data_IF_773679162481
#
_entry.id   IF_773679162481
#
_cell.length_a   1.000
_cell.length_b   1.000
_cell.length_c   1.000
_cell.angle_alpha   90.00
_cell.angle_beta   90.00
_cell.angle_gamma   90.00
#
_symmetry.space_group_name_H-M   'P 1'
#
loop_
_entity.id
_entity.type
_entity.pdbx_description
1 polymer ?
#
# COMPACT_ATOMS: atom_id res chain seq x y z
N UNK A 1 -8.40 -14.23 -29.81
CA UNK A 1 -8.60 -12.60 -29.20
C UNK A 1 -8.15 -12.40 -27.81
N UNK A 2 -6.94 -11.73 -27.99
CA UNK A 2 -5.66 -11.02 -26.83
C UNK A 2 -7.19 -10.97 -25.93
N UNK A 3 -7.27 -10.63 -24.48
CA UNK A 3 -7.33 -10.38 -23.71
C UNK A 3 -7.10 -9.10 -23.63
N UNK A 4 -7.31 -8.18 -23.20
CA UNK A 4 -6.23 -7.22 -22.57
C UNK A 4 -6.12 -6.96 -21.35
N UNK A 5 -4.98 -6.93 -20.85
CA UNK A 5 -4.91 -7.03 -19.33
C UNK A 5 -5.56 -6.27 -18.54
N UNK A 6 -5.91 -6.84 -17.51
CA UNK A 6 -7.07 -6.22 -16.53
C UNK A 6 -6.61 -5.25 -15.70
N UNK A 7 -5.10 -5.20 -15.71
CA UNK A 7 -4.67 -4.41 -14.54
C UNK A 7 -3.15 -3.86 -15.56
N UNK A 8 -2.72 -2.42 -15.10
CA UNK A 8 -0.94 -1.99 -15.36
C UNK A 8 -0.41 -2.14 -14.06
N UNK A 9 1.14 -2.92 -14.70
CA UNK A 9 1.55 -3.12 -12.99
C UNK A 9 2.88 -2.40 -13.00
N UNK A 10 3.35 -1.26 -11.97
CA UNK A 10 5.06 -0.85 -12.28
C UNK A 10 5.36 -0.91 -11.02
N UNK A 11 6.69 -1.89 -11.20
CA UNK A 11 7.66 -1.89 -9.84
C UNK A 11 8.48 -0.70 -9.88
N UNK A 12 8.61 -0.10 -8.99
CA UNK A 12 9.91 0.93 -8.60
C UNK A 12 11.09 0.28 -7.94
N UNK A 13 12.10 0.80 -8.04
CA UNK A 13 13.72 0.11 -7.29
C UNK A 13 15.04 0.90 -8.25
N UNK A 14 15.83 0.31 -7.37
CA UNK A 14 17.08 0.68 -8.11
C UNK A 14 17.36 0.35 -9.52
N UNK A 15 16.47 -0.78 -10.11
CA UNK A 15 16.35 -0.73 -11.45
C UNK A 15 15.44 -0.04 -12.23
N UNK A 16 15.20 0.85 -12.00
CA UNK A 16 14.02 1.94 -12.61
C UNK A 16 14.75 3.39 -12.27
N UNK A 17 14.20 4.35 -13.16
CA UNK A 17 15.07 5.74 -13.49
C UNK A 17 14.54 6.12 -12.18
N UNK A 18 15.20 7.26 -11.15
CA UNK A 18 15.26 7.59 -10.22
C UNK A 18 14.05 8.64 -10.53
N UNK A 19 12.51 8.33 -9.43
CA UNK A 19 11.50 8.62 -9.54
C UNK A 19 10.35 8.28 -10.39
N UNK A 20 10.38 7.01 -11.17
CA UNK A 20 9.61 6.25 -12.00
C UNK A 20 8.40 6.05 -11.44
N UNK A 21 7.95 5.65 -10.19
CA UNK A 21 6.84 5.33 -9.96
C UNK A 21 5.62 6.91 -9.82
N UNK A 22 6.74 7.71 -9.44
CA UNK A 22 5.76 9.41 -9.13
C UNK A 22 6.04 9.60 -10.69
N UNK A 23 6.59 9.77 -11.87
CA UNK A 23 6.44 10.07 -13.37
C UNK A 23 4.88 9.60 -13.61
N UNK A 24 4.75 8.22 -13.74
CA UNK A 24 3.08 7.58 -13.44
C UNK A 24 2.46 8.45 -13.07
N UNK A 25 2.23 8.50 -12.14
CA UNK A 25 1.49 8.69 -11.31
C UNK A 25 1.15 10.67 -11.64
N UNK A 26 2.13 11.65 -12.29
CA UNK A 26 1.94 12.54 -12.98
C UNK A 26 1.63 12.46 -14.21
N UNK A 27 1.77 11.17 -14.84
CA UNK A 27 1.09 11.22 -16.10
C UNK A 27 -0.41 10.91 -16.25
N UNK A 28 -0.57 10.29 -15.75
CA UNK A 28 -2.57 9.92 -15.41
C UNK A 28 -2.64 11.30 -14.65
N UNK A 29 -2.02 12.00 -13.69
CA UNK A 29 -2.67 13.51 -13.63
C UNK A 29 -2.82 14.11 -14.66
N UNK A 30 -1.79 14.32 -15.36
CA UNK A 30 -1.73 15.47 -16.79
C UNK A 30 -2.82 14.79 -17.58
N UNK A 31 -3.13 13.50 -17.91
CA UNK A 31 -4.09 12.63 -18.61
C UNK A 31 -5.34 13.27 -18.47
N UNK A 32 -5.96 13.83 -17.44
CA UNK A 32 -7.13 13.90 -17.06
C UNK A 32 -7.61 15.11 -17.31
N UNK A 33 -8.77 15.34 -18.38
CA UNK A 33 -8.65 16.48 -19.08
C UNK A 33 -9.75 17.26 -18.49
N UNK A 34 -9.93 18.36 -18.79
CA UNK A 34 -11.45 19.15 -17.82
C UNK A 34 -12.39 18.69 -17.62
N UNK A 35 -13.07 18.79 -17.07
CA UNK A 35 -14.38 17.78 -16.56
C UNK A 35 -14.83 16.20 -16.12
N UNK A 36 -13.03 15.87 -15.91
CA UNK A 36 -12.77 14.82 -15.12
C UNK A 36 -12.54 14.84 -13.62
N UNK A 37 -12.07 13.32 -12.68
CA UNK A 37 -11.68 13.64 -11.82
C UNK A 37 -10.84 12.46 -11.34
N UNK A 38 -10.32 13.26 -9.88
CA UNK A 38 -8.99 12.26 -9.33
C UNK A 38 -9.30 12.30 -8.22
N UNK A 39 -9.60 11.23 -7.84
CA UNK A 39 -9.99 11.05 -6.12
C UNK A 39 -8.13 10.24 -5.98
N UNK A 40 -7.65 10.75 -4.54
CA UNK A 40 -6.37 10.41 -4.05
C UNK A 40 -6.31 9.96 -2.65
N UNK A 41 -5.92 9.44 -2.15
CA UNK A 41 -6.14 8.46 -0.48
C UNK A 41 -4.41 8.29 -0.43
N UNK A 42 -3.80 8.92 0.56
CA UNK A 42 -2.38 8.44 1.30
C UNK A 42 -2.09 8.99 2.22
N UNK A 43 -0.55 7.99 2.97
CA UNK A 43 -0.01 7.69 4.02
C UNK A 43 0.84 9.05 4.30
N UNK A 44 2.25 9.09 3.36
CA UNK A 44 3.15 10.29 3.31
C UNK A 44 2.75 10.52 2.08
N UNK A 45 2.88 12.06 2.05
CA UNK A 45 3.04 13.09 0.64
C UNK A 45 4.15 14.49 0.94
N UNK A 46 5.21 14.01 0.49
CA UNK A 46 5.89 15.22 0.70
C UNK A 46 6.51 15.61 -0.61
N UNK A 47 6.02 15.00 -2.09
CA UNK A 47 6.35 15.23 -3.39
C UNK A 47 5.99 16.45 -3.63
N UNK A 48 6.34 17.49 -3.41
CA UNK A 48 5.71 19.03 -4.00
C UNK A 48 5.41 19.18 -5.13
N UNK A 49 5.75 18.66 -6.49
CA UNK A 49 5.93 18.34 -7.71
C UNK A 49 5.00 17.39 -8.40
N UNK A 50 4.68 16.75 -7.70
CA UNK A 50 3.22 16.22 -7.74
C UNK A 50 2.46 16.97 -6.99
N UNK A 51 2.32 17.47 -5.79
CA UNK A 51 1.26 18.58 -5.12
C UNK A 51 1.12 19.65 -6.48
N UNK A 52 1.72 19.72 -6.83
CA UNK A 52 1.77 21.40 -7.66
C UNK A 52 0.65 20.79 -9.38
N UNK A 53 1.51 19.16 -9.74
CA UNK A 53 0.29 18.70 -10.95
C UNK A 53 -1.30 18.78 -11.00
N UNK A 54 -1.27 18.18 -9.11
CA UNK A 54 -2.27 18.27 -8.71
C UNK A 54 -3.13 19.33 -8.60
N UNK A 55 -2.97 20.30 -7.94
CA UNK A 55 -3.20 21.76 -8.04
C UNK A 55 -3.45 22.44 -9.50
N UNK A 56 -2.72 21.98 -10.48
CA UNK A 56 -2.63 22.38 -12.49
C UNK A 56 -3.86 21.77 -12.44
N UNK A 57 -4.32 20.35 -12.17
CA UNK A 57 -5.49 19.98 -12.33
C UNK A 57 -6.84 20.23 -12.11
N UNK A 58 -6.71 20.44 -11.03
CA UNK A 58 -7.69 21.27 -10.28
C UNK A 58 -8.08 22.24 -11.18
N UNK A 59 -7.12 23.53 -11.48
CA UNK A 59 -7.35 24.74 -12.37
C UNK A 59 -7.63 24.63 -13.64
N UNK A 60 -7.10 23.82 -13.99
CA UNK A 60 -7.85 23.21 -15.22
C UNK A 60 -9.39 22.81 -15.48
N UNK A 61 -10.20 22.24 -14.47
CA UNK A 61 -11.28 22.42 -14.19
C UNK A 61 -11.36 20.89 -14.05
N UNK A 62 -10.58 19.97 -13.23
CA UNK A 62 -10.49 18.40 -13.00
C UNK A 62 -11.14 18.54 -11.85
N UNK A 63 -11.95 17.84 -11.40
CA UNK A 63 -12.32 17.55 -10.14
C UNK A 63 -11.46 16.98 -9.24
N UNK A 64 -10.78 17.82 -8.27
CA UNK A 64 -9.95 16.61 -7.37
C UNK A 64 -10.31 16.56 -5.64
N UNK A 65 -10.34 15.15 -5.35
CA UNK A 65 -10.21 15.14 -3.84
C UNK A 65 -8.95 15.17 -3.72
N UNK A 66 -8.05 14.91 -2.49
CA UNK A 66 -7.08 14.62 -1.93
C UNK A 66 -7.23 14.39 -0.34
N UNK A 67 -7.22 13.01 -0.05
CA UNK A 67 -6.97 12.73 1.64
C UNK A 67 -6.04 11.72 2.01
N UNK A 68 -5.21 12.81 3.10
CA UNK A 68 -3.99 12.61 3.43
C UNK A 68 -3.97 12.22 5.03
N UNK A 69 -2.75 11.51 5.56
CA UNK A 69 -2.41 11.41 6.66
C UNK A 69 -2.09 12.92 7.45
N UNK A 70 -2.51 13.72 8.30
CA UNK A 70 -2.03 14.90 8.67
C UNK A 70 -0.78 14.73 9.69
N UNK A 71 -0.89 13.77 10.47
CA UNK A 71 0.40 13.50 11.24
C UNK A 71 0.51 11.95 11.05
N UNK A 72 1.46 11.71 9.92
CA UNK A 72 1.82 10.51 9.93
C UNK A 72 3.25 10.49 11.26
N UNK A 73 3.58 8.84 10.98
CA UNK A 73 4.75 8.33 11.81
C UNK A 73 6.10 9.64 12.09
N UNK A 74 6.23 10.20 11.35
CA UNK A 74 6.97 11.24 11.15
C UNK A 74 6.07 12.58 11.04
N UNK A 75 5.99 13.28 12.17
CA UNK A 75 4.34 13.68 12.48
C UNK A 75 5.12 14.92 11.19
N UNK A 76 5.99 15.75 10.95
CA UNK A 76 5.65 16.76 10.18
C UNK A 76 5.99 16.52 8.54
N UNK A 77 6.23 15.26 8.12
CA UNK A 77 6.54 14.59 7.00
C UNK A 77 5.61 15.35 5.56
N UNK A 78 4.30 15.34 6.36
CA UNK A 78 3.52 16.04 5.03
C UNK A 78 3.39 17.59 5.15
N UNK A 79 3.69 18.18 6.19
CA UNK A 79 3.82 19.81 6.28
C UNK A 79 3.71 20.59 4.93
N UNK A 80 4.76 20.86 4.30
CA UNK A 80 4.72 21.24 3.24
C UNK A 80 4.10 21.01 2.14
N UNK A 81 3.56 20.04 2.04
CA UNK A 81 2.35 19.71 0.81
C UNK A 81 0.58 19.64 1.51
N UNK A 82 0.75 19.67 2.57
CA UNK A 82 -0.36 19.94 3.15
C UNK A 82 -0.81 21.83 3.05
N UNK A 83 0.34 22.46 3.42
CA UNK A 83 0.92 24.06 3.28
C UNK A 83 0.25 24.34 1.40
N UNK A 84 1.19 23.67 0.91
CA UNK A 84 1.34 23.99 -0.36
C UNK A 84 -0.13 23.27 -1.46
N UNK A 85 -1.19 22.98 -0.60
CA UNK A 85 -2.86 22.18 -1.24
C UNK A 85 -3.89 22.95 -0.40
N UNK A 86 -3.69 23.55 0.68
CA UNK A 86 -4.32 24.49 1.71
C UNK A 86 -4.30 25.58 1.29
N UNK A 87 -3.02 26.35 0.34
CA UNK A 87 -2.78 27.57 -0.13
C UNK A 87 -3.80 28.18 -0.90
N UNK A 88 -4.80 29.67 -0.93
CA UNK A 88 -5.22 30.26 -1.52
C UNK A 88 -5.46 30.52 -3.18
N UNK A 89 -4.63 29.25 -3.81
CA UNK A 89 -4.06 28.79 -5.06
C UNK A 89 -4.85 27.46 -5.22
N UNK A 90 -4.78 26.82 -3.91
CA UNK A 90 -4.44 25.28 -3.77
C UNK A 90 -6.08 24.77 -3.99
N UNK A 91 -6.25 23.50 -3.40
CA UNK A 91 -7.23 22.79 -3.76
C UNK A 91 -8.93 22.85 -3.31
N UNK A 92 -9.03 24.13 -2.36
CA UNK A 92 -9.91 24.76 -1.22
C UNK A 92 -10.65 23.34 -0.99
N UNK A 93 -11.82 23.19 -1.19
CA UNK A 93 -12.60 21.88 -0.32
C UNK A 93 -12.49 20.72 -0.34
N UNK A 94 -11.40 20.62 -1.65
CA UNK A 94 -10.94 19.25 -2.46
C UNK A 94 -10.12 18.32 -1.36
N UNK A 95 -9.51 19.27 -0.17
CA UNK A 95 -8.26 18.44 0.58
C UNK A 95 -9.22 18.33 1.93
N UNK A 96 -8.75 17.18 2.20
CA UNK A 96 -9.02 16.25 3.36
C UNK A 96 -8.07 15.84 4.25
N UNK A 97 -7.21 16.54 5.66
CA UNK A 97 -6.27 15.94 6.37
C UNK A 97 -6.96 15.30 7.16
N UNK A 98 -6.56 14.16 7.33
CA UNK A 98 -6.77 13.02 8.70
C UNK A 98 -6.20 12.69 9.71
N UNK A 99 -6.51 13.46 10.82
CA UNK A 99 -6.16 12.63 12.06
C UNK A 99 -6.83 11.67 13.13
N UNK A 100 -6.63 10.46 13.22
CA UNK A 100 -7.14 9.92 13.54
C UNK A 100 -7.15 10.10 15.07
N UNK A 101 -8.00 9.70 16.04
CA UNK A 101 -8.21 9.69 17.17
C UNK A 101 -6.98 8.28 17.77
N UNK A 102 -6.10 8.96 18.65
CA UNK A 102 -6.03 7.59 19.87
C UNK A 102 -6.73 6.85 20.21
N UNK A 103 -6.36 5.33 20.54
CA UNK A 103 -7.08 4.72 21.02
C UNK A 103 -6.57 4.28 22.28
N UNK A 104 -7.17 3.92 23.56
CA UNK A 104 -6.92 4.18 25.13
C UNK A 104 -5.77 2.38 25.02
N UNK A 105 -4.41 3.06 25.66
CA UNK A 105 -3.39 2.21 24.99
C UNK A 105 -3.22 1.94 27.10
N UNK A 106 -2.49 1.06 27.38
CA UNK A 106 -1.90 0.37 28.29
C UNK A 106 -0.77 1.88 29.07
N UNK A 107 0.02 1.81 29.90
CA UNK A 107 1.02 2.65 30.80
C UNK A 107 1.81 2.21 29.76
N UNK A 108 2.46 3.53 28.95
CA UNK A 108 3.92 3.29 28.38
C UNK A 108 3.71 3.03 26.65
N UNK A 109 2.48 3.20 26.59
CA UNK A 109 2.56 2.44 25.19
C UNK A 109 1.20 3.31 24.35
N UNK A 110 1.46 3.99 22.98
CA UNK A 110 0.42 4.77 22.10
C UNK A 110 0.17 3.86 20.99
N UNK A 111 -0.97 3.85 20.74
CA UNK A 111 -1.76 3.22 19.67
C UNK A 111 -2.70 4.38 19.28
N UNK A 112 -2.15 4.73 17.72
CA UNK A 112 -2.47 5.72 17.10
C UNK A 112 -2.85 5.28 15.84
N UNK A 113 -4.11 4.65 15.53
CA UNK A 113 -4.15 4.39 14.29
C UNK A 113 -4.20 5.51 13.12
N UNK A 114 -3.36 5.31 11.95
CA UNK A 114 -2.89 5.70 10.56
C UNK A 114 -3.88 5.52 9.81
N UNK A 115 -3.98 6.78 8.82
CA UNK A 115 -4.25 6.42 7.32
C UNK A 115 -3.05 6.40 6.59
N UNK A 116 -3.15 4.32 6.22
CA UNK A 116 -2.08 3.87 5.52
C UNK A 116 -2.33 3.22 4.28
N UNK A 117 -3.04 3.65 3.88
CA UNK A 117 -3.91 3.37 2.21
C UNK A 117 -3.00 4.31 1.00
N UNK A 118 -3.01 3.63 -0.08
CA UNK A 118 -2.01 4.12 -0.71
C UNK A 118 -3.69 4.12 -2.25
N UNK A 119 -3.70 4.90 -2.21
CA UNK A 119 -5.27 5.07 -3.41
C UNK A 119 -5.07 6.25 -4.66
N UNK A 120 -4.83 6.19 -5.93
CA UNK A 120 -4.69 6.44 -6.51
C UNK A 120 -5.73 6.43 -7.90
N UNK A 121 -6.78 7.63 -7.90
CA UNK A 121 -7.89 7.02 -8.97
C UNK A 121 -8.26 8.24 -9.96
N UNK A 122 -7.93 7.77 -11.08
CA UNK A 122 -8.40 8.57 -12.45
C UNK A 122 -9.27 8.13 -13.30
N UNK A 123 -10.41 8.89 -13.98
CA UNK A 123 -11.01 9.09 -14.98
C UNK A 123 -10.48 8.75 -16.23
N UNK A 124 -9.38 9.08 -16.67
CA UNK A 124 -8.87 9.69 -17.65
C UNK A 124 -7.43 8.91 -18.00
N UNK A 125 -7.03 8.52 -19.18
CA UNK A 125 -7.91 8.86 -20.45
C UNK A 125 -8.77 7.56 -20.91
N UNK A 126 -8.57 6.06 -19.90
CA UNK A 126 -9.35 5.10 -19.12
C UNK A 126 -9.83 5.02 -17.35
N UNK A 127 -10.52 4.91 -16.60
CA UNK A 127 -10.95 5.06 -15.81
C UNK A 127 -9.81 3.56 -15.10
N UNK A 128 -8.87 4.64 -14.15
CA UNK A 128 -8.33 3.50 -13.04
C UNK A 128 -7.93 3.94 -11.44
N UNK A 129 -7.85 2.45 -10.73
CA UNK A 129 -7.57 2.47 -9.76
C UNK A 129 -6.04 2.19 -9.37
N UNK A 130 -5.36 2.88 -8.76
CA UNK A 130 -3.77 2.01 -8.39
C UNK A 130 -4.43 2.34 -6.95
N UNK A 131 -3.26 1.01 -6.78
CA UNK A 131 -3.35 0.11 -5.49
C UNK A 131 -1.63 -0.21 -5.32
N UNK A 132 -1.11 -0.10 -3.70
CA UNK A 132 0.08 -1.11 -3.36
C UNK A 132 1.23 -0.55 -2.71
N UNK A 133 2.62 -0.29 -3.05
CA UNK A 133 3.15 0.24 -1.91
C UNK A 133 3.74 0.96 -1.38
N UNK A 134 3.73 1.94 -2.89
CA UNK A 134 4.80 2.68 -2.83
C UNK A 134 3.52 4.25 -2.19
N UNK A 135 3.92 5.09 -1.60
CA UNK A 135 3.81 6.64 -1.21
C UNK A 135 4.54 7.96 -1.93
N UNK A 136 4.28 8.63 -2.72
CA UNK A 136 4.80 10.24 -3.08
C UNK A 136 5.76 10.82 -1.76
N UNK A 137 6.89 10.39 -1.48
CA UNK A 137 7.25 10.39 -0.58
C UNK A 137 8.89 11.54 -0.42
N UNK A 138 9.16 11.17 -1.79
CA UNK A 138 10.67 11.95 -2.19
C UNK A 138 10.26 13.87 -2.75
N UNK A 139 11.59 14.04 -2.71
CA UNK A 139 11.56 15.78 -3.54
C UNK A 139 12.47 15.09 -4.30
N UNK A 140 12.60 16.16 -5.48
CA UNK A 140 13.88 16.55 -5.74
C UNK A 140 14.12 18.21 -6.73
N UNK A 141 15.31 18.56 -5.62
CA UNK A 141 16.23 18.12 -4.35
C UNK A 141 15.49 17.86 -3.41
N UNK A 142 16.23 16.80 -2.93
CA UNK A 142 15.77 16.43 -1.21
C UNK A 142 16.73 17.58 -0.08
N UNK A 143 15.59 18.28 0.17
CA UNK A 143 15.98 19.50 1.20
C UNK A 143 16.19 18.25 2.50
N UNK A 144 15.25 17.85 3.02
CA UNK A 144 14.96 16.93 4.32
C UNK A 144 15.45 15.72 4.31
N UNK A 145 16.87 14.86 3.64
CA UNK A 145 17.20 13.88 3.62
C UNK A 145 17.35 12.74 4.77
N UNK A 146 17.03 13.48 6.03
CA UNK A 146 16.82 12.70 7.52
C UNK A 146 15.95 12.59 7.54
N UNK A 147 14.28 13.13 6.80
CA UNK A 147 12.99 12.63 7.02
C UNK A 147 12.90 11.55 6.06
N UNK A 148 13.18 11.41 4.96
CA UNK A 148 13.15 10.23 4.10
C UNK A 148 14.27 8.93 4.31
N UNK A 149 15.22 9.80 5.02
CA UNK A 149 15.80 7.91 6.06
C UNK A 149 14.74 7.54 6.74
N UNK A 150 14.07 8.62 7.61
CA UNK A 150 13.45 7.63 9.16
C UNK A 150 12.19 7.35 8.50
N UNK A 151 11.30 8.00 7.34
CA UNK A 151 10.32 7.02 6.72
C UNK A 151 10.73 5.85 6.04
N UNK A 152 12.19 6.08 5.37
CA UNK A 152 12.28 4.29 4.62
C UNK A 152 11.68 4.19 3.33
N UNK A 153 11.18 5.16 2.98
CA UNK A 153 9.90 5.13 1.63
C UNK A 153 10.15 6.13 0.96
N UNK A 154 10.57 6.16 -0.29
CA UNK A 154 11.67 6.82 -0.98
C UNK A 154 11.25 6.43 -2.84
N UNK A 155 11.58 7.78 -3.35
CA UNK A 155 11.35 7.36 -5.57
C UNK A 155 12.28 6.69 -5.74
N UNK A 156 13.22 6.07 -5.06
CA UNK A 156 14.18 4.90 -5.52
C UNK A 156 13.98 3.39 -4.66
N UNK A 157 12.98 3.68 -3.45
CA UNK A 157 13.05 2.23 -2.89
C UNK A 157 12.40 1.15 -4.13
N UNK A 158 12.26 0.03 -3.29
CA UNK A 158 11.96 -0.78 -3.91
C UNK A 158 10.01 -0.81 -3.68
N UNK A 159 8.93 -0.25 -4.39
CA UNK A 159 7.76 0.07 -4.54
C UNK A 159 6.97 -0.67 -5.45
N UNK A 160 5.90 -0.58 -5.54
CA UNK A 160 4.86 -1.36 -6.35
C UNK A 160 3.17 0.06 -6.68
N UNK A 161 3.26 0.05 -7.97
CA UNK A 161 1.76 0.44 -8.51
C UNK A 161 1.09 -0.02 -9.09
N UNK A 162 0.01 -1.15 -8.57
CA UNK A 162 -0.75 -2.14 -9.77
C UNK A 162 -2.20 -1.14 -9.41
N UNK A 163 -2.67 -1.06 -11.07
CA UNK A 163 -3.62 0.12 -11.78
C UNK A 163 -4.86 -1.01 -12.09
N UNK A 164 -5.62 -1.15 -11.40
CA UNK A 164 -7.15 -1.77 -11.45
C UNK A 164 -7.84 -1.31 -12.56
N UNK A 165 -7.75 -1.97 -13.62
CA UNK A 165 -9.00 -1.38 -14.91
C UNK A 165 -10.63 -2.04 -14.78
N UNK A 166 -10.96 -2.68 -14.17
CA UNK A 166 -12.44 -3.84 -13.97
C UNK A 166 -13.30 -2.20 -13.58
N UNK A 167 -14.07 -1.67 -13.75
CA UNK A 167 -15.08 -0.78 -13.55
C UNK A 167 -16.01 -1.00 -12.33
N UNK A 168 -16.08 -2.11 -11.98
CA UNK A 168 -16.72 -2.45 -10.37
C UNK A 168 -15.74 -2.31 -9.21
N UNK A 169 -14.81 -2.76 -9.74
CA UNK A 169 -13.42 -2.32 -8.96
C UNK A 169 -13.22 -0.97 -8.89
N UNK A 170 -13.04 -0.13 -9.92
CA UNK A 170 -12.48 1.15 -10.10
C UNK A 170 -14.15 2.42 -9.74
N UNK A 171 -15.42 2.16 -9.86
CA UNK A 171 -16.12 2.68 -9.16
C UNK A 171 -16.23 2.31 -7.50
N UNK A 172 -16.20 1.20 -6.75
CA UNK A 172 -16.16 0.53 -5.94
C UNK A 172 -15.07 1.81 -5.32
N UNK A 173 -13.85 1.87 -5.30
CA UNK A 173 -12.73 2.51 -4.89
C UNK A 173 -12.49 4.33 -5.16
N UNK A 174 -13.12 4.67 -6.12
CA UNK A 174 -13.56 6.23 -6.20
C UNK A 174 -14.64 6.34 -5.40
N UNK A 175 -15.57 5.51 -5.05
CA UNK A 175 -16.77 5.51 -4.49
C UNK A 175 -16.39 5.58 -2.91
N UNK A 176 -14.95 4.81 -2.51
CA UNK A 176 -14.06 4.97 -1.30
C UNK A 176 -13.75 6.04 -0.75
N UNK A 177 -12.93 6.70 -1.60
CA UNK A 177 -11.80 7.76 -1.63
C UNK A 177 -12.69 8.63 -1.33
N UNK A 178 -14.14 9.09 -2.06
CA UNK A 178 -14.63 10.37 -1.87
C UNK A 178 -15.15 9.89 -0.62
N UNK A 179 -15.88 8.84 0.32
CA UNK A 179 -16.46 8.80 0.99
C UNK A 179 -15.83 8.93 2.22
N UNK A 180 -14.29 8.55 2.21
CA UNK A 180 -13.16 9.29 2.85
C UNK A 180 -13.09 10.73 3.42
N UNK A 181 -12.87 11.07 1.72
CA UNK A 181 -12.82 12.38 1.87
C UNK A 181 -13.71 13.70 2.75
N UNK A 182 -14.99 13.27 2.25
CA UNK A 182 -16.39 13.56 2.80
C UNK A 182 -16.34 13.51 4.40
N UNK A 183 -16.30 12.45 4.42
CA UNK A 183 -16.31 11.82 6.42
C UNK A 183 -15.21 11.00 6.79
N UNK A 184 -14.08 11.35 7.16
CA UNK A 184 -13.06 10.84 7.67
C UNK A 184 -13.38 9.75 8.98
N UNK A 185 -12.72 8.63 8.96
CA UNK A 185 -13.39 7.48 9.69
C UNK A 185 -12.96 8.09 11.21
N UNK A 186 -14.12 7.82 12.01
CA UNK A 186 -14.11 7.84 13.66
C UNK A 186 -13.82 6.94 14.11
N UNK A 187 -13.74 6.67 15.70
CA UNK A 187 -13.35 5.81 16.23
C UNK A 187 -13.98 4.40 16.56
N UNK A 188 -15.43 4.41 15.76
CA UNK A 188 -16.16 3.75 15.44
C UNK A 188 -16.43 3.21 13.72
N UNK A 189 -15.32 3.82 13.47
CA UNK A 189 -15.44 3.23 11.84
C UNK A 189 -15.74 1.93 11.60
N UNK A 190 -14.42 0.50 11.90
CA UNK A 190 -14.60 -0.24 12.14
C UNK A 190 -15.29 -1.60 12.34
N UNK A 191 -16.69 -0.69 13.11
CA UNK A 191 -18.10 -1.68 13.25
C UNK A 191 -19.05 -1.19 11.65
N UNK A 192 -18.21 -0.20 11.38
CA UNK A 192 -19.42 0.04 10.43
C UNK A 192 -19.71 -0.84 9.01
N UNK A 193 -20.54 -0.75 8.41
CA UNK A 193 -20.60 -1.58 7.03
C UNK A 193 -19.50 -2.05 5.80
N UNK A 194 -19.02 -0.50 5.48
CA UNK A 194 -18.53 -0.44 4.65
C UNK A 194 -17.00 -0.26 5.36
N UNK A 195 -16.63 -0.25 6.38
CA UNK A 195 -15.27 -0.51 6.81
C UNK A 195 -15.14 -2.49 6.60
N UNK A 196 -16.39 -3.32 6.44
CA UNK A 196 -16.26 -4.56 6.30
C UNK A 196 -16.96 -5.37 5.12
N UNK A 197 -17.08 -4.28 4.07
CA UNK A 197 -17.70 -4.96 2.80
C UNK A 197 -16.20 -5.03 2.06
N UNK A 198 -16.19 -5.97 1.38
CA UNK A 198 -15.45 -6.18 0.39
C UNK A 198 -15.81 -6.18 -1.27
N UNK A 199 -14.48 -4.94 -2.47
CA UNK A 199 -15.49 -4.88 -2.98
C UNK A 199 -14.80 -6.35 -4.53
N UNK A 200 -15.47 -6.86 -5.12
CA UNK A 200 -15.03 -8.02 -5.68
C UNK A 200 -15.26 -8.20 -7.34
N UNK A 201 -14.43 -8.13 -7.90
CA UNK A 201 -14.76 -8.23 -9.32
C UNK A 201 -14.51 -10.38 -9.62
N UNK A 202 -14.25 -10.69 -11.06
CA UNK A 202 -14.16 -12.21 -11.39
C UNK A 202 -13.57 -12.81 -10.75
N UNK A 203 -12.05 -12.05 -10.43
CA UNK A 203 -10.45 -12.73 -10.26
C UNK A 203 -9.99 -11.94 -8.91
N UNK A 204 -10.50 -10.18 -8.31
CA UNK A 204 -9.98 -9.73 -7.39
C UNK A 204 -11.00 -9.37 -6.43
N UNK A 205 -10.44 -9.69 -5.48
CA UNK A 205 -11.51 -8.91 -4.04
C UNK A 205 -10.20 -7.86 -3.47
N UNK A 206 -11.07 -6.50 -3.18
CA UNK A 206 -10.12 -5.56 -2.37
C UNK A 206 -10.94 -5.42 -0.79
N UNK A 207 -10.09 -5.43 0.08
CA UNK A 207 -10.39 -5.42 1.00
C UNK A 207 -9.63 -4.13 2.11
N UNK A 208 -10.57 -3.46 2.85
CA UNK A 208 -10.32 -2.09 4.06
C UNK A 208 -10.22 -2.98 4.79
N UNK A 209 -9.66 -1.87 6.22
CA UNK A 209 -9.56 -2.23 7.15
C UNK A 209 -8.99 -0.99 8.02
N UNK A 210 -9.22 -0.29 9.71
CA UNK A 210 -9.50 -1.39 10.56
C UNK A 210 -11.41 -2.28 10.45
N UNK A 211 -11.11 -3.60 10.29
CA UNK A 211 -12.20 -4.51 10.36
C UNK A 211 -12.54 -5.26 11.73
N UNK A 212 -14.00 -5.64 11.65
CA UNK A 212 -14.63 -6.73 12.44
C UNK A 212 -13.94 -8.05 12.23
N UNK A 213 -14.42 -8.26 11.07
CA UNK A 213 -13.79 -9.97 10.63
C UNK A 213 -12.22 -9.85 10.83
N UNK A 214 -11.85 -11.20 10.67
CA UNK A 214 -10.55 -11.69 10.55
C UNK A 214 -9.78 -10.99 9.71
N UNK A 215 -8.53 -10.92 9.78
CA UNK A 215 -7.55 -10.68 8.62
C UNK A 215 -7.84 -10.89 7.38
N UNK A 216 -8.49 -10.70 6.13
CA UNK A 216 -8.14 -11.35 4.87
C UNK A 216 -6.96 -12.10 4.60
N UNK A 217 -6.34 -11.47 4.41
CA UNK A 217 -5.19 -12.23 4.17
C UNK A 217 -4.57 -13.33 5.23
N UNK A 218 -4.82 -13.18 6.36
CA UNK A 218 -4.66 -14.14 7.39
C UNK A 218 -5.73 -15.42 7.18
N UNK A 219 -6.99 -15.11 7.55
CA UNK A 219 -8.30 -15.85 6.88
C UNK A 219 -8.28 -16.83 5.58
N UNK A 220 -7.31 -16.22 4.33
CA UNK A 220 -7.06 -17.18 3.43
C UNK A 220 -5.82 -17.92 4.04
N UNK A 221 -4.64 -17.51 4.37
CA UNK A 221 -3.43 -18.34 4.88
C UNK A 221 -3.74 -19.38 5.65
N UNK A 222 -5.20 -19.26 6.51
CA UNK A 222 -5.63 -20.13 7.77
C UNK A 222 -6.18 -21.68 6.84
N UNK A 223 -6.66 -21.29 5.52
CA UNK A 223 -6.58 -22.13 4.54
C UNK A 223 -6.19 -22.92 3.77
N UNK A 224 -5.36 -22.33 3.26
CA UNK A 224 -3.88 -23.18 2.60
C UNK A 224 -3.14 -24.37 3.15
N UNK A 225 -3.61 -25.54 2.20
CA UNK A 225 -3.10 -26.68 2.20
C UNK A 225 -1.52 -27.05 2.51
N UNK A 226 -1.10 -27.91 2.84
CA UNK A 226 0.48 -27.78 3.30
C UNK A 226 0.99 -28.56 1.69
N UNK A 227 0.46 -28.54 0.76
CA UNK A 227 1.35 -28.90 -0.50
C UNK A 227 1.57 -27.58 -0.99
N UNK A 228 0.91 -26.08 -0.73
CA UNK A 228 1.34 -25.27 -1.30
C UNK A 228 2.93 -24.45 -1.50
N UNK A 229 3.51 -23.43 -2.18
CA UNK A 229 4.50 -22.70 -2.15
C UNK A 229 3.89 -21.66 -1.80
N UNK A 230 4.63 -20.81 -0.19
CA UNK A 230 4.02 -19.26 -0.44
C UNK A 230 5.61 -18.73 -0.51
N UNK A 231 5.26 -17.45 -0.98
CA UNK A 231 6.36 -16.18 -0.84
C UNK A 231 5.75 -15.01 -0.08
N UNK A 232 6.60 -14.56 0.55
CA UNK A 232 6.04 -13.70 1.40
C UNK A 232 6.83 -11.99 0.82
N UNK A 233 6.74 -11.09 0.70
CA UNK A 233 7.67 -10.11 0.37
C UNK A 233 7.14 -9.17 1.95
N UNK A 234 7.91 -8.72 2.02
CA UNK A 234 7.38 -7.98 3.41
C UNK A 234 8.09 -6.64 3.95
N UNK A 235 8.01 -5.17 4.19
CA UNK A 235 8.79 -4.10 4.48
C UNK A 235 9.25 -4.49 6.20
N UNK A 236 7.98 -4.73 6.40
CA UNK A 236 8.09 -4.87 7.89
C UNK A 236 7.07 -6.33 8.25
N UNK A 237 8.08 -7.28 9.68
CA UNK A 237 7.61 -8.07 10.63
C UNK A 237 8.30 -7.34 11.79
N UNK A 238 7.42 -7.47 12.43
CA UNK A 238 7.52 -7.30 13.90
C UNK A 238 6.84 -7.63 14.63
N UNK A 239 6.04 -8.34 14.82
CA UNK A 239 5.10 -8.94 15.69
C UNK A 239 5.06 -10.74 15.96
N UNK A 240 5.46 -11.17 17.36
CA UNK A 240 5.23 -12.52 17.28
C UNK A 240 4.05 -13.48 16.73
N UNK A 241 2.94 -12.79 16.66
CA UNK A 241 1.42 -13.21 16.44
C UNK A 241 1.64 -13.20 14.57
N UNK A 242 2.62 -12.10 13.89
CA UNK A 242 2.73 -12.81 12.65
C UNK A 242 3.41 -13.59 11.93
N UNK A 243 4.63 -13.73 12.99
CA UNK A 243 5.70 -15.11 12.75
C UNK A 243 5.20 -16.08 12.74
N UNK A 244 3.50 -16.32 13.50
CA UNK A 244 3.27 -17.19 14.18
C UNK A 244 2.41 -17.76 12.93
N UNK A 245 1.63 -16.74 11.93
CA UNK A 245 1.25 -17.18 10.97
C UNK A 245 2.11 -18.30 9.96
N UNK A 246 2.97 -17.39 9.72
CA UNK A 246 3.84 -17.85 9.00
C UNK A 246 4.61 -19.52 9.28
N UNK A 247 4.64 -19.49 10.44
CA UNK A 247 5.35 -20.80 11.03
C UNK A 247 4.05 -21.82 10.93
N UNK A 248 2.69 -21.71 11.35
CA UNK A 248 1.59 -22.31 11.36
C UNK A 248 1.40 -22.93 9.55
N UNK A 249 1.77 -22.40 8.38
CA UNK A 249 2.09 -22.63 7.33
C UNK A 249 2.96 -23.82 7.11
N UNK A 250 4.25 -23.05 7.66
CA UNK A 250 5.25 -24.14 7.28
C UNK A 250 5.00 -25.62 8.09
N UNK A 251 4.63 -25.44 9.34
CA UNK A 251 4.00 -26.86 9.95
C UNK A 251 3.19 -27.64 9.23
N UNK A 252 2.36 -26.68 8.69
CA UNK A 252 1.18 -27.58 7.93
C UNK A 252 1.74 -28.21 6.35
N UNK A 253 3.34 -27.81 6.66
CA UNK A 253 3.69 -28.30 5.68
C UNK A 253 4.29 -27.89 4.19
N UNK A 254 3.84 -26.52 3.94
CA UNK A 254 3.86 -25.56 2.70
C UNK A 254 4.93 -24.59 2.62
N UNK A 255 5.69 -24.93 1.31
CA UNK A 255 6.94 -24.34 1.10
C UNK A 255 6.89 -22.86 1.66
N UNK A 256 7.88 -22.07 2.04
CA UNK A 256 7.50 -20.88 3.09
C UNK A 256 9.14 -20.55 1.81
N UNK A 257 8.97 -18.85 1.78
CA UNK A 257 10.05 -17.86 1.63
C UNK A 257 9.36 -16.72 1.78
N UNK A 258 10.51 -16.34 2.17
CA UNK A 258 10.53 -14.74 3.05
C UNK A 258 11.38 -13.43 2.16
N UNK A 259 10.85 -12.73 1.70
CA UNK A 259 11.81 -11.80 1.00
C UNK A 259 11.85 -10.43 2.23
N UNK A 260 12.65 -10.14 2.72
CA UNK A 260 11.98 -8.67 3.66
C UNK A 260 13.33 -7.76 4.16
N UNK A 261 13.14 -6.52 4.19
CA UNK A 261 14.02 -5.33 4.46
C UNK A 261 15.23 -5.55 5.12
N UNK A 262 16.43 -5.25 4.85
CA UNK A 262 17.67 -5.85 5.57
C UNK A 262 17.85 -4.92 7.06
N UNK A 263 17.07 -4.01 7.69
CA UNK A 263 16.89 -3.12 8.66
C UNK A 263 16.35 -4.07 10.09
N UNK A 264 17.04 -4.14 11.02
CA UNK A 264 16.34 -4.90 11.90
C UNK A 264 15.45 -3.70 12.86
N UNK A 265 14.98 -2.78 12.55
CA UNK A 265 14.26 -1.73 12.90
C UNK A 265 12.86 -2.69 12.20
N UNK A 266 12.66 -2.98 11.24
CA UNK A 266 11.98 -3.12 10.32
C UNK A 266 11.46 -4.51 10.57
N UNK A 267 12.46 -5.60 10.47
CA UNK A 267 12.32 -7.02 10.67
C UNK A 267 13.28 -7.39 11.87
N UNK A 268 12.77 -8.10 13.05
CA UNK A 268 13.66 -7.19 14.66
C UNK A 268 14.13 -8.92 14.15
N UNK A 269 15.15 -9.07 14.86
CA UNK A 269 16.09 -10.15 15.01
C UNK A 269 15.59 -11.38 16.12
N UNK A 270 14.35 -11.13 16.91
CA UNK A 270 13.98 -12.00 17.35
C UNK A 270 12.92 -12.60 16.29
N UNK A 271 12.40 -12.10 15.45
CA UNK A 271 11.54 -12.10 14.18
C UNK A 271 11.72 -13.47 13.38
N UNK A 272 13.04 -13.03 12.97
CA UNK A 272 14.19 -13.81 12.07
C UNK A 272 14.72 -15.35 12.84
N UNK A 273 14.75 -14.98 14.08
CA UNK A 273 15.66 -16.21 14.90
C UNK A 273 13.94 -17.30 14.71
N UNK A 274 13.03 -16.51 14.91
CA UNK A 274 11.75 -17.78 14.89
C UNK A 274 11.32 -18.36 13.76
N UNK A 275 11.59 -17.19 12.52
CA UNK A 275 11.12 -17.91 11.57
C UNK A 275 12.19 -19.04 10.84
N UNK A 276 13.09 -18.80 11.05
CA UNK A 276 14.67 -19.42 10.91
C UNK A 276 14.55 -21.04 11.80
N UNK A 277 13.99 -20.73 12.95
CA UNK A 277 13.95 -22.04 13.86
C UNK A 277 13.01 -23.00 13.43
N UNK A 278 11.92 -22.82 13.00
CA UNK A 278 11.01 -23.18 12.10
C UNK A 278 11.12 -23.81 10.51
N UNK A 279 12.71 -23.18 10.26
CA UNK A 279 12.71 -23.83 8.90
C UNK A 279 12.58 -23.15 7.69
N UNK A 280 11.57 -22.00 7.57
CA UNK A 280 10.96 -21.11 6.97
C UNK A 280 12.56 -20.23 6.38
N UNK A 281 12.77 -20.41 4.80
CA UNK A 281 13.68 -20.06 4.07
C UNK A 281 13.63 -18.56 4.12
N UNK A 282 14.67 -17.73 5.05
CA UNK A 282 14.41 -15.99 4.93
C UNK A 282 15.52 -15.47 4.30
N UNK A 283 15.43 -14.67 3.80
CA UNK A 283 16.50 -13.39 3.06
C UNK A 283 16.27 -12.09 3.44
N UNK A 284 17.13 -11.38 3.97
CA UNK A 284 17.06 -10.00 4.00
C UNK A 284 17.72 -9.29 2.47
N UNK A 285 17.25 -8.55 2.10
CA UNK A 285 17.07 -7.73 0.71
C UNK A 285 18.02 -6.66 0.98
N UNK A 286 19.40 -6.57 0.79
CA UNK A 286 20.27 -5.75 0.87
C UNK A 286 20.29 -4.76 -0.47
N UNK A 287 20.29 -3.50 -0.67
CA UNK A 287 20.58 -2.75 -1.86
C UNK A 287 22.18 -2.13 -1.17
N UNK A 288 23.07 -2.05 -2.41
CA UNK A 288 23.98 -1.43 -1.89
C UNK A 288 24.30 0.17 -1.98
N UNK A 289 23.01 0.74 -2.45
CA UNK A 289 23.11 1.99 -1.78
C UNK A 289 22.09 2.22 -0.73
N UNK A 290 21.98 1.27 -0.27
CA UNK A 290 20.94 1.52 1.15
C UNK A 290 19.61 1.63 0.90
N UNK A 291 19.31 1.48 -0.23
CA UNK A 291 17.75 1.80 -0.55
C UNK A 291 16.69 0.87 0.11
N UNK A 292 15.66 1.36 0.54
CA UNK A 292 14.86 0.70 1.54
C UNK A 292 13.36 -0.89 0.42
N UNK A 293 13.78 -1.90 0.96
CA UNK A 293 12.90 -2.52 0.28
C UNK A 293 11.09 -2.37 1.00
N UNK A 294 10.48 -1.88 0.10
CA UNK A 294 9.19 -1.33 0.72
C UNK A 294 8.17 -1.88 -0.08
N UNK A 295 8.64 -2.73 -0.96
CA UNK A 295 7.19 -3.92 -1.13
C UNK A 295 6.58 -4.62 -0.20
N UNK A 296 5.58 -4.95 -0.87
CA UNK A 296 4.57 -5.79 0.42
C UNK A 296 3.40 -6.68 -0.13
N UNK A 297 3.53 -7.94 -0.51
CA UNK A 297 2.72 -8.72 -1.28
C UNK A 297 2.69 -10.03 -0.87
N UNK A 298 1.94 -11.26 -0.47
CA UNK A 298 2.34 -12.89 -0.73
C UNK A 298 1.38 -13.26 -2.35
N UNK A 299 2.45 -13.84 -2.52
CA UNK A 299 2.39 -14.88 -3.30
C UNK A 299 1.82 -16.42 -2.66
N UNK A 300 1.02 -17.17 -3.39
CA UNK A 300 0.55 -19.03 -2.99
C UNK A 300 0.17 -19.43 -4.09
N UNK A 301 0.91 -20.19 -4.34
CA UNK A 301 0.40 -21.41 -5.83
C UNK A 301 0.42 -22.60 -5.17
N UNK A 302 -0.74 -23.31 -5.11
CA UNK A 302 -1.09 -24.35 -4.81
C UNK A 302 -2.11 -25.31 -5.92
N UNK A 303 -1.70 -26.57 -6.55
CA UNK A 303 -1.63 -27.09 -6.96
C UNK A 303 -1.95 -26.19 -8.52
N UNK A 304 -3.12 -26.24 -9.27
CA UNK A 304 -2.95 -25.32 -10.70
C UNK A 304 -3.66 -23.86 -10.43
N UNK A 305 -3.61 -24.04 -8.86
CA UNK A 305 -4.24 -21.97 -9.06
C UNK A 305 -3.31 -21.64 -7.73
N UNK A 306 -3.43 -20.31 -8.54
CA UNK A 306 -2.26 -19.08 -7.96
C UNK A 306 -2.99 -18.02 -7.40
N UNK A 307 -2.11 -17.25 -6.05
CA UNK A 307 -3.01 -16.21 -5.85
C UNK A 307 -1.64 -15.18 -5.53
N UNK A 308 -2.47 -13.83 -5.79
CA UNK A 308 -1.45 -12.26 -5.37
C UNK A 308 -2.09 -11.56 -4.33
N UNK A 309 -1.37 -11.37 -3.66
CA UNK A 309 -1.90 -10.61 -2.57
C UNK A 309 -0.95 -8.97 -1.95
N UNK A 310 -2.10 -8.22 -2.53
CA UNK A 310 -0.85 -6.95 -2.88
C UNK A 310 -1.47 -5.82 -1.77
N UNK A 311 -0.60 -4.61 -1.81
CA UNK A 311 -1.43 -3.59 -1.07
C UNK A 311 -0.79 -2.95 0.03
N UNK A 312 -1.46 -2.02 0.98
CA UNK A 312 -0.36 -0.93 1.85
C UNK A 312 0.09 -1.66 3.11
N UNK A 313 -0.63 -2.83 3.59
CA UNK A 313 -0.08 -3.63 4.78
C UNK A 313 1.01 -4.29 4.99
N UNK A 314 1.44 -4.52 6.78
CA UNK A 314 2.61 -4.74 7.00
C UNK A 314 2.22 -5.47 8.01
N UNK A 315 3.51 -6.54 8.22
CA UNK A 315 2.84 -7.74 9.47
C UNK A 315 3.16 -7.19 10.60
N UNK A 316 2.48 -6.42 11.29
CA UNK A 316 2.11 -5.20 12.46
C UNK A 316 1.43 -5.36 13.19
N UNK A 317 1.11 -5.22 14.49
CA UNK A 317 -0.05 -5.34 15.11
C UNK A 317 -0.80 -4.14 14.71
N UNK A 318 -0.35 -2.66 14.58
CA UNK A 318 -1.20 -1.65 14.28
C UNK A 318 -1.33 -1.52 12.72
N UNK A 319 -0.97 -2.30 11.87
CA UNK A 319 -1.20 -2.51 10.48
C UNK A 319 -2.51 -3.67 10.32
N UNK A 320 -2.53 -4.82 11.30
CA UNK A 320 -3.62 -5.84 11.50
C UNK A 320 -4.89 -5.11 11.68
N UNK A 321 -4.86 -4.39 12.75
CA UNK A 321 -5.97 -3.91 13.94
C UNK A 321 -6.59 -2.68 13.76
N UNK A 322 -5.77 -1.61 13.74
CA UNK A 322 -5.81 -0.19 13.58
C UNK A 322 -5.77 0.77 12.63
N UNK A 323 -5.13 0.53 11.69
CA UNK A 323 -4.72 1.61 10.59
C UNK A 323 -5.38 1.11 9.81
N UNK A 324 -5.92 2.06 8.91
CA UNK A 324 -6.35 2.42 7.54
C UNK A 324 -5.68 2.00 7.03
N UNK A 325 -6.41 0.59 5.86
CA UNK A 325 -5.22 0.29 4.94
C UNK A 325 -6.04 -0.50 3.78
N UNK A 326 -5.82 -1.00 3.08
CA UNK A 326 -6.06 -1.53 1.64
C UNK A 326 -5.09 -2.41 1.07
N UNK A 327 -6.31 -3.85 0.85
CA UNK A 327 -5.35 -4.85 0.15
C UNK A 327 -6.19 -5.47 -1.13
N UNK A 328 -5.39 -6.05 -2.29
CA UNK A 328 -6.25 -6.92 -2.98
C UNK A 328 -5.57 -8.86 -3.08
N UNK A 329 -6.65 -9.49 -3.24
CA UNK A 329 -6.55 -10.82 -2.96
C UNK A 329 -6.52 -10.86 -4.32
N UNK A 330 -6.15 -11.43 -5.52
CA UNK A 330 -6.40 -11.55 -6.83
C UNK A 330 -5.60 -13.28 -7.27
N UNK A 331 -6.74 -13.75 -8.10
CA UNK A 331 -6.24 -15.47 -8.68
C UNK A 331 -6.12 -14.93 -9.90
N UNK A 332 -5.58 -13.69 -10.72
CA UNK A 332 -5.00 -13.44 -12.00
C UNK A 332 -3.51 -14.09 -11.79
N UNK A 333 -3.62 -15.08 -13.19
CA UNK A 333 -2.18 -16.11 -13.34
C UNK A 333 -1.00 -14.34 -14.12
N UNK A 334 -1.46 -13.84 -14.90
CA UNK A 334 -0.78 -12.35 -15.24
C UNK A 334 0.12 -11.75 -14.08
N UNK A 335 -0.85 -11.42 -13.05
CA UNK A 335 -0.79 -10.71 -12.07
C UNK A 335 0.22 -11.30 -10.91
N UNK A 336 0.23 -13.06 -10.85
CA UNK A 336 0.89 -13.61 -10.22
C UNK A 336 2.56 -13.67 -11.18
N UNK A 337 2.57 -14.21 -11.99
CA UNK A 337 3.51 -14.25 -12.98
C UNK A 337 4.51 -12.67 -12.58
N UNK A 338 4.29 -11.65 -12.84
CA UNK A 338 4.60 -10.58 -13.09
C UNK A 338 5.66 -9.59 -11.51
N UNK A 339 4.84 -11.00 -10.30
CA UNK A 339 4.63 -10.74 -8.72
C UNK A 339 5.89 -11.04 -8.91
N UNK A 340 6.01 -12.80 -8.87
CA UNK A 340 6.89 -13.67 -9.21
C UNK A 340 8.09 -13.51 -9.81
N UNK A 341 7.67 -13.06 -10.90
CA UNK A 341 8.78 -12.59 -12.00
C UNK A 341 9.86 -11.37 -10.92
N UNK A 342 8.88 -10.38 -10.07
CA UNK A 342 9.65 -9.53 -9.18
C UNK A 342 10.56 -10.07 -8.33
N UNK A 343 10.38 -11.64 -7.51
CA UNK A 343 10.84 -12.17 -6.79
C UNK A 343 12.10 -12.56 -7.09
N UNK A 344 12.01 -13.41 -7.95
CA UNK A 344 13.37 -14.16 -8.61
C UNK A 344 14.09 -12.37 -8.92
N UNK A 345 13.69 -11.16 -9.17
CA UNK A 345 14.69 -10.03 -9.26
C UNK A 345 15.43 -9.61 -8.07
N UNK A 346 14.69 -10.10 -6.88
CA UNK A 346 14.64 -9.94 -5.28
C UNK A 346 16.06 -11.07 -4.57
N UNK A 347 15.79 -12.36 -5.50
CA UNK A 347 16.61 -13.52 -5.25
C UNK A 347 18.45 -12.96 -5.48
#
# INVERSE_FOLDING_TARGET
MEKRPSFEIYFGGPDQPPGYLRNILEEHIAAVPSGGSIDWVTYYFRDLRLAEAIIQAYKRGVKVTVTLAGKPRVPDANDAVIARLSAPDGLAEGLRVVTLPGVPAPPGKSWKPQLHEKLYCFSHPKPIAFIGSFNPSGNVPEEKPEIIRKIGDQDRGHNVLVGLVDPHLVEGLVKHARQLNRVPPGLLYRFSANANLAISSVDTTIYFWPRMRTHPVVEFLNQVGGTARVRIVASHIRTESAADVMIELANRGAAMEIFADSTFRRVTAKVEQRLSAARIQFKRIKNPEHLPMHLKFVLVEEHEKVWSFFGSFNWTKPSFWLNHEIAAISSDPILFKAFADRCNMLE
#
